data_IF_036446731334
#
_entry.id   IF_036446731334
#
_cell.length_a   1.000
_cell.length_b   1.000
_cell.length_c   1.000
_cell.angle_alpha   90.00
_cell.angle_beta   90.00
_cell.angle_gamma   90.00
#
_symmetry.space_group_name_H-M   'P 1'
#
loop_
_entity.id
_entity.type
_entity.pdbx_description
1 polymer ?
#
# COMPACT_ATOMS: atom_id res chain seq x y z
N UNK A 1 11.24 -7.80 -9.26
CA UNK A 1 10.32 -6.97 -7.92
C UNK A 1 10.81 -7.46 -6.80
N UNK A 2 10.74 -6.99 -6.02
CA UNK A 2 10.49 -7.04 -3.99
C UNK A 2 8.75 -7.45 -3.68
N UNK A 3 8.86 -7.98 -2.97
CA UNK A 3 7.54 -7.59 -2.53
C UNK A 3 7.48 -7.27 -1.28
N UNK A 4 6.55 -6.57 -0.72
CA UNK A 4 6.42 -5.93 0.49
C UNK A 4 4.85 -6.99 1.08
N UNK A 5 4.98 -7.21 2.22
CA UNK A 5 3.91 -8.03 3.05
C UNK A 5 3.30 -7.43 4.52
N UNK A 6 2.39 -6.87 4.28
CA UNK A 6 1.87 -6.44 5.62
C UNK A 6 1.17 -7.61 6.30
N UNK A 7 0.81 -7.03 7.29
CA UNK A 7 -0.28 -7.62 8.43
C UNK A 7 -1.05 -6.55 9.18
N UNK A 8 -2.39 -6.27 9.14
CA UNK A 8 -3.06 -5.57 9.93
C UNK A 8 -3.78 -5.64 10.95
N UNK A 9 -3.83 -5.06 12.00
CA UNK A 9 -4.53 -4.96 12.94
C UNK A 9 -5.42 -3.55 13.14
N UNK A 10 -6.56 -3.12 12.72
CA UNK A 10 -7.16 -2.67 12.99
C UNK A 10 -8.24 -1.87 13.90
N UNK A 11 -7.83 -0.99 14.90
CA UNK A 11 -8.41 -0.45 16.10
C UNK A 11 -10.18 -0.37 16.16
N UNK A 12 -10.44 -0.78 16.73
CA UNK A 12 -12.44 -0.59 17.19
C UNK A 12 -12.59 1.19 17.07
N UNK A 13 -11.52 1.56 17.34
CA UNK A 13 -11.79 2.98 17.08
C UNK A 13 -11.86 3.94 16.07
N UNK A 14 -11.22 3.03 14.94
CA UNK A 14 -11.52 3.70 13.56
C UNK A 14 -12.72 3.54 12.67
N UNK A 15 -13.27 4.74 12.23
CA UNK A 15 -13.98 5.09 11.79
C UNK A 15 -14.01 4.90 9.99
N UNK A 16 -15.48 4.65 8.91
CA UNK A 16 -15.39 4.54 7.70
C UNK A 16 -14.75 6.72 7.32
N UNK A 17 -13.72 6.09 5.79
CA UNK A 17 -12.92 7.36 5.80
C UNK A 17 -12.09 7.69 6.27
N UNK A 18 -11.68 6.99 7.67
CA UNK A 18 -10.41 7.03 8.31
C UNK A 18 -9.54 6.61 7.12
N UNK A 19 -8.39 6.76 7.50
CA UNK A 19 -7.15 6.18 6.48
C UNK A 19 -5.69 6.07 7.43
N UNK A 20 -4.50 5.17 6.41
CA UNK A 20 -3.38 5.59 6.66
C UNK A 20 -2.64 5.10 5.62
N UNK A 21 -1.63 5.55 5.47
CA UNK A 21 -0.56 5.52 4.58
C UNK A 21 0.39 4.47 4.80
N UNK A 22 0.83 3.95 3.15
CA UNK A 22 2.06 3.38 3.71
C UNK A 22 3.25 3.68 2.83
N UNK A 23 4.30 4.40 2.93
CA UNK A 23 5.16 4.92 2.60
C UNK A 23 6.16 4.12 1.96
N UNK A 24 6.87 4.72 0.79
CA UNK A 24 8.28 3.95 -0.28
C UNK A 24 9.63 5.06 -0.47
N UNK A 25 9.98 4.42 0.29
CA UNK A 25 11.74 5.00 -0.29
C UNK A 25 11.68 5.78 -1.69
N UNK A 26 11.95 7.01 -2.24
CA UNK A 26 12.13 7.40 -3.01
C UNK A 26 13.12 6.67 -4.32
N UNK A 27 13.93 5.50 -4.07
CA UNK A 27 14.53 4.79 -4.95
C UNK A 27 13.60 3.33 -5.36
N UNK A 28 12.33 3.59 -4.82
CA UNK A 28 11.55 2.65 -5.55
C UNK A 28 10.05 2.99 -5.85
N UNK A 29 9.54 2.28 -6.52
CA UNK A 29 8.02 2.95 -6.73
C UNK A 29 7.22 1.47 -7.17
N UNK A 30 6.08 1.67 -7.28
CA UNK A 30 5.07 0.64 -7.49
C UNK A 30 4.64 0.50 -9.27
N UNK A 31 5.36 1.00 -9.62
CA UNK A 31 4.82 0.78 -11.12
C UNK A 31 5.73 0.30 -11.74
N UNK A 32 7.23 0.11 -11.37
CA UNK A 32 8.02 -0.46 -12.30
C UNK A 32 8.58 0.43 -13.66
N UNK A 33 8.54 -0.19 -14.90
CA UNK A 33 8.23 -0.09 -16.32
C UNK A 33 7.11 0.70 -16.54
N UNK A 34 6.03 0.62 -15.96
CA UNK A 34 4.44 0.85 -16.35
C UNK A 34 4.62 2.74 -16.42
N UNK A 35 3.32 3.10 -17.00
CA UNK A 35 3.14 4.53 -16.86
C UNK A 35 2.53 4.99 -15.43
N UNK A 36 3.27 5.59 -14.57
CA UNK A 36 2.95 5.76 -13.16
C UNK A 36 1.20 5.85 -13.18
N UNK A 37 0.76 6.40 -13.55
CA UNK A 37 -0.75 6.93 -13.23
C UNK A 37 -1.53 5.79 -14.11
N UNK A 38 -1.04 4.61 -14.48
CA UNK A 38 -2.01 3.48 -14.62
C UNK A 38 -1.86 2.52 -13.61
N UNK A 39 -0.99 2.94 -12.52
CA UNK A 39 -1.04 1.62 -11.34
C UNK A 39 -2.53 1.52 -10.54
N UNK A 40 -2.90 0.66 -10.04
CA UNK A 40 -4.29 0.57 -9.16
C UNK A 40 -3.58 -0.49 -8.01
N UNK A 41 -4.08 0.06 -6.86
CA UNK A 41 -3.65 -0.70 -5.96
C UNK A 41 -5.02 -1.75 -5.44
N UNK A 42 -3.81 -2.60 -5.21
CA UNK A 42 -4.95 -4.11 -4.45
C UNK A 42 -6.28 -3.41 -2.66
N UNK A 43 -7.50 -3.68 -3.19
CA UNK A 43 -7.67 -3.66 -1.97
C UNK A 43 -7.13 -4.09 -0.48
N UNK A 44 -7.26 -4.07 0.76
CA UNK A 44 -6.90 -4.99 1.72
C UNK A 44 -8.64 -5.50 2.18
N UNK A 45 -8.05 -6.80 1.97
CA UNK A 45 -8.91 -7.88 2.14
C UNK A 45 -9.20 -8.04 3.68
N UNK A 46 -10.69 -8.96 3.96
CA UNK A 46 -11.13 -9.60 5.10
C UNK A 46 -10.59 -11.11 4.57
N UNK A 47 -10.04 -12.24 5.68
CA UNK A 47 -10.54 -13.58 5.21
C UNK A 47 -11.78 -14.07 4.43
N UNK A 48 -12.85 -13.48 4.37
CA UNK A 48 -13.81 -13.30 3.63
C UNK A 48 -13.96 -12.94 2.20
N UNK A 49 -13.08 -12.53 1.72
CA UNK A 49 -12.91 -11.17 0.79
C UNK A 49 -13.57 -9.98 0.58
N UNK A 50 -14.14 -9.98 1.76
CA UNK A 50 -14.99 -8.45 2.16
C UNK A 50 -13.79 -7.87 2.25
N UNK A 51 -14.11 -5.82 1.46
CA UNK A 51 -13.45 -5.13 1.54
C UNK A 51 -12.81 -4.27 3.00
N UNK A 52 -11.79 -4.29 3.27
CA UNK A 52 -11.34 -3.63 4.50
C UNK A 52 -11.50 -2.39 4.36
N UNK A 53 -10.53 -1.69 3.14
CA UNK A 53 -9.92 -0.62 3.04
C UNK A 53 -9.47 -0.68 1.36
N UNK A 54 -9.59 0.52 0.82
CA UNK A 54 -9.22 0.90 -0.71
C UNK A 54 -7.89 1.55 -0.89
N UNK A 55 -7.33 1.50 -1.89
CA UNK A 55 -5.74 2.17 -1.68
C UNK A 55 -5.81 3.05 -3.09
N UNK A 56 -5.17 4.01 -2.79
CA UNK A 56 -4.87 5.03 -3.69
C UNK A 56 -3.45 5.59 -3.93
N UNK A 57 -2.71 5.10 -4.72
CA UNK A 57 -0.97 5.53 -5.14
C UNK A 57 -1.03 6.99 -5.51
N UNK A 58 -0.38 7.98 -4.50
CA UNK A 58 0.23 9.12 -5.07
C UNK A 58 1.48 9.10 -5.61
N UNK A 59 1.68 9.13 -7.02
CA UNK A 59 2.97 9.74 -7.52
C UNK A 59 4.07 10.56 -7.01
N UNK A 60 3.13 11.64 -6.64
CA UNK A 60 4.23 12.91 -6.29
C UNK A 60 4.73 12.74 -4.81
N UNK A 61 4.08 12.02 -3.99
CA UNK A 61 4.50 11.52 -2.49
C UNK A 61 5.70 10.50 -2.45
N UNK A 62 5.08 9.03 -3.69
CA UNK A 62 5.15 7.79 -3.49
C UNK A 62 4.55 6.70 -2.07
N UNK A 63 3.21 7.98 -1.83
CA UNK A 63 2.64 6.61 -0.83
C UNK A 63 1.07 6.18 -1.52
N UNK A 64 1.11 5.37 -0.54
CA UNK A 64 -0.60 4.41 -0.76
C UNK A 64 -1.08 4.88 0.38
N UNK A 65 -2.88 5.67 0.02
CA UNK A 65 -3.51 5.88 0.65
C UNK A 65 -4.48 4.54 0.96
N UNK A 66 -5.10 4.04 2.32
CA UNK A 66 -5.50 3.41 2.24
C UNK A 66 -7.11 4.14 2.99
N UNK A 67 -8.12 4.01 2.29
CA UNK A 67 -9.13 4.83 3.13
C UNK A 67 -10.21 3.15 3.78
N UNK A 68 -10.33 3.47 5.02
CA UNK A 68 -11.29 1.89 5.63
C UNK A 68 -12.83 2.19 4.80
N UNK A 69 -13.32 1.23 4.26
CA UNK A 69 -14.48 1.11 4.25
C UNK A 69 -15.57 1.06 5.35
N UNK A 70 -16.99 1.06 5.02
CA UNK A 70 -18.06 0.25 5.80
C UNK A 70 -17.55 -0.64 7.02
N UNK A 71 -17.15 -1.54 6.42
CA UNK A 71 -16.78 -2.35 7.31
C UNK A 71 -16.09 -2.93 8.61
N UNK A 72 -15.23 -1.67 8.30
CA UNK A 72 -14.65 -1.66 10.31
C UNK A 72 -15.63 -1.12 10.89
N UNK A 73 -16.88 -0.28 10.69
CA UNK A 73 -17.89 0.02 11.46
C UNK A 73 -19.01 -1.17 11.94
N UNK A 74 -19.09 -2.77 11.02
CA UNK A 74 -19.84 -3.33 10.87
C UNK A 74 -19.15 -4.41 11.33
N UNK A 75 -17.87 -4.71 12.51
CA UNK A 75 -17.04 -6.00 12.65
C UNK A 75 -16.28 -5.10 13.53
N UNK A 76 -15.98 -6.41 14.67
CA UNK A 76 -15.08 -6.19 16.13
C UNK A 76 -13.84 -7.00 14.98
N UNK A 77 -12.26 -6.66 15.74
CA UNK A 77 -11.58 -7.13 15.78
C UNK A 77 -10.97 -7.40 14.02
N UNK A 78 -11.38 -6.54 13.28
CA UNK A 78 -10.52 -6.36 11.92
C UNK A 78 -9.24 -6.46 12.04
N UNK A 79 -8.38 -7.56 10.77
CA UNK A 79 -7.72 -7.61 10.42
C UNK A 79 -7.45 -8.03 9.11
N UNK A 80 -6.15 -7.44 8.28
CA UNK A 80 -6.30 -7.86 7.07
C UNK A 80 -4.42 -8.19 7.04
N UNK A 81 -4.24 -8.74 5.36
CA UNK A 81 -3.39 -8.91 4.41
C UNK A 81 -3.12 -8.22 3.74
N UNK A 82 -1.90 -7.64 2.86
CA UNK A 82 -1.55 -7.30 1.57
C UNK A 82 -0.32 -7.31 1.41
N UNK A 83 -0.25 -7.98 0.16
CA UNK A 83 0.89 -7.99 -0.66
C UNK A 83 1.19 -6.78 -1.44
N UNK A 84 2.23 -6.43 -1.61
CA UNK A 84 2.34 -4.54 -2.64
C UNK A 84 3.99 -5.61 -3.51
N UNK A 85 3.68 -5.43 -4.66
CA UNK A 85 5.00 -5.28 -5.39
C UNK A 85 5.84 -3.97 -5.51
N UNK A 86 7.21 -4.18 -5.33
CA UNK A 86 7.85 -3.09 -5.03
C UNK A 86 9.31 -3.11 -6.51
N UNK A 87 9.58 -2.37 -6.92
CA UNK A 87 10.14 -2.06 -8.25
C UNK A 87 11.02 -1.13 -7.45
N UNK A 88 12.52 -1.02 -8.21
CA UNK A 88 13.21 -0.19 -8.14
C UNK A 88 13.15 0.77 -9.09
N UNK A 89 13.14 2.15 -8.83
CA UNK A 89 13.26 2.89 -9.88
C UNK A 89 14.25 3.20 -10.69
N UNK A 90 14.62 3.13 -11.82
CA UNK A 90 15.50 3.67 -12.79
C UNK A 90 15.81 5.25 -12.93
N UNK A 91 15.01 6.19 -12.80
CA UNK A 91 15.35 7.58 -13.07
C UNK A 91 15.84 8.12 -11.81
N UNK A 92 16.02 7.27 -10.34
CA UNK A 92 16.64 7.44 -8.96
C UNK A 92 17.78 6.77 -8.92
N UNK A 93 17.94 5.85 -9.17
CA UNK A 93 19.19 4.45 -9.28
C UNK A 93 19.18 4.37 -10.50
N UNK A 94 19.98 5.26 -11.48
CA UNK A 94 21.31 5.13 -12.61
C UNK A 94 22.18 4.07 -12.65
N UNK A 95 22.68 3.69 -11.54
CA UNK A 95 23.98 2.99 -11.36
C UNK A 95 23.70 1.27 -10.89
N UNK A 96 24.17 1.08 -11.10
CA UNK A 96 24.47 -0.74 -10.45
C UNK A 96 25.09 -0.20 -8.60
N UNK A 97 24.38 -0.65 -7.63
CA UNK A 97 24.98 0.02 -6.68
C UNK A 97 23.83 -1.05 -5.61
N UNK A 98 24.49 -0.79 -3.95
CA UNK A 98 23.88 -1.59 -3.16
C UNK A 98 22.79 -0.36 -2.50
N UNK A 99 21.62 -0.20 -2.95
CA UNK A 99 19.64 0.13 -2.34
C UNK A 99 19.77 0.21 -1.15
N UNK A 100 19.62 0.51 0.09
CA UNK A 100 18.45 0.10 1.19
C UNK A 100 17.07 0.76 0.63
N UNK A 101 16.17 0.10 0.26
CA UNK A 101 14.74 0.13 0.30
C UNK A 101 13.85 0.49 1.39
N UNK A 102 13.08 1.72 1.91
CA UNK A 102 12.24 1.47 3.18
C UNK A 102 10.47 1.24 2.64
N UNK A 103 9.88 0.49 3.35
CA UNK A 103 8.33 0.92 2.92
C UNK A 103 8.07 0.37 4.34
N UNK A 104 6.87 1.32 4.66
CA UNK A 104 6.60 1.57 6.34
C UNK A 104 4.92 1.92 6.29
#
# INVERSE_FOLDING_TARGET
>A
SLTSNYAFKVPDSVNPKDYFYIDLSENANFYGITEANSVTMPNLLAPDNSIIATGKYDIDTNRIQYEFTDYVAEHDNVSGKISLPIFIDPEVVTNTSYQTITAS
#
